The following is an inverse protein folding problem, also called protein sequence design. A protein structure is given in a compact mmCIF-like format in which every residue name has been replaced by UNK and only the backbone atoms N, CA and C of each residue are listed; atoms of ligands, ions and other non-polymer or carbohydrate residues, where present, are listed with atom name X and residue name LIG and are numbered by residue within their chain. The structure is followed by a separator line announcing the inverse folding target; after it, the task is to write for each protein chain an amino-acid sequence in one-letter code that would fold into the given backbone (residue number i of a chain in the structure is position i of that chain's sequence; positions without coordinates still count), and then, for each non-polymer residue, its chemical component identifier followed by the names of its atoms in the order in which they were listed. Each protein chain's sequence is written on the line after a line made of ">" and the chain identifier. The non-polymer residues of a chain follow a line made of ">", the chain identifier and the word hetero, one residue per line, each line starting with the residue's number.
data_IF_069542261674
#
_entry.id   IF_069542261674
#
_cell.length_a   1.000
_cell.length_b   1.000
_cell.length_c   1.000
_cell.angle_alpha   90.00
_cell.angle_beta   90.00
_cell.angle_gamma   90.00
#
_symmetry.space_group_name_H-M   'P 1'
#
loop_
_entity.id
_entity.type
_entity.pdbx_description
1 polymer ?
#
# COMPACT_ATOMS: atom_id res chain seq x y z
N UNK A 1 -2.68 -4.56 19.81
CA UNK A 1 -1.63 -4.22 19.07
C UNK A 1 -1.09 -2.35 18.92
N UNK A 2 -0.08 -2.05 19.25
CA UNK A 2 -0.04 -0.49 18.43
C UNK A 2 0.32 -0.19 17.02
N UNK A 3 -0.01 0.80 16.79
CA UNK A 3 0.48 1.04 15.45
C UNK A 3 1.50 0.63 14.94
N UNK A 4 2.40 1.07 16.12
CA UNK A 4 3.98 0.21 15.67
C UNK A 4 4.74 -1.01 15.48
N UNK A 5 3.70 -1.77 16.06
CA UNK A 5 3.80 -3.46 16.45
C UNK A 5 2.76 -4.03 14.71
N UNK A 6 2.16 -2.66 14.36
CA UNK A 6 1.67 -3.07 12.90
C UNK A 6 2.89 -2.51 11.98
N UNK A 7 3.14 -1.60 12.00
CA UNK A 7 4.15 -0.95 10.85
C UNK A 7 5.26 -1.87 10.91
N UNK A 8 6.06 -2.42 12.13
CA UNK A 8 7.09 -3.65 12.10
C UNK A 8 6.61 -5.10 11.84
N UNK A 9 5.35 -5.31 11.71
CA UNK A 9 4.82 -6.85 10.98
C UNK A 9 5.03 -6.20 9.81
N UNK A 10 3.79 -5.25 9.26
CA UNK A 10 3.93 -4.85 8.01
C UNK A 10 5.85 -4.99 6.88
N UNK A 11 6.71 -4.18 7.80
CA UNK A 11 8.04 -3.90 7.46
C UNK A 11 8.45 -5.06 7.11
N UNK A 12 8.46 -6.31 8.59
CA UNK A 12 9.03 -7.70 8.34
C UNK A 12 8.61 -8.97 7.72
N UNK A 13 7.07 -8.54 6.93
CA UNK A 13 6.11 -9.36 6.27
C UNK A 13 6.73 -9.57 4.65
N UNK A 14 7.97 -9.11 4.75
CA UNK A 14 8.40 -9.42 3.06
C UNK A 14 7.49 -10.71 2.42
N UNK A 15 7.89 -11.47 2.91
CA UNK A 15 7.04 -12.81 2.59
C UNK A 15 6.10 -13.16 2.73
N UNK A 16 4.95 -12.65 4.07
CA UNK A 16 3.88 -12.97 4.76
C UNK A 16 2.73 -11.71 3.87
N UNK A 17 3.27 -11.12 2.84
CA UNK A 17 2.08 -10.26 2.36
C UNK A 17 1.83 -10.43 1.09
N UNK A 18 2.52 -11.77 0.44
CA UNK A 18 2.34 -12.39 -0.54
C UNK A 18 0.86 -13.43 -0.32
N UNK A 19 1.61 -13.94 0.63
CA UNK A 19 0.56 -15.10 1.24
C UNK A 19 -0.77 -15.29 2.12
N UNK A 20 -0.36 -13.48 2.29
CA UNK A 20 -1.84 -12.66 2.76
C UNK A 20 -3.22 -11.58 2.07
N UNK A 21 -2.11 -11.06 1.04
CA UNK A 21 -2.77 -9.91 0.59
C UNK A 21 -3.39 -11.14 -1.16
N UNK A 22 -2.61 -11.92 -1.69
CA UNK A 22 -2.62 -12.18 -2.70
C UNK A 22 -4.41 -13.17 -2.64
N UNK A 23 -4.61 -13.74 -1.90
CA UNK A 23 -6.03 -14.41 -1.27
C UNK A 23 -6.99 -13.41 -0.53
N UNK A 24 -6.61 -12.40 -0.52
CA UNK A 24 -7.29 -11.14 0.04
C UNK A 24 -8.34 -10.10 -0.66
N UNK A 25 -7.56 -10.06 -1.03
CA UNK A 25 -7.41 -8.68 -2.85
C UNK A 25 -7.11 -8.93 -3.97
N UNK A 26 -6.89 -10.27 -4.72
CA UNK A 26 -6.81 -10.36 -5.82
C UNK A 26 -6.50 -9.63 -6.69
N UNK A 27 -7.24 -8.19 -7.07
CA UNK A 27 -6.80 -7.43 -7.73
C UNK A 27 -5.77 -6.28 -7.74
N UNK A 28 -6.17 -5.81 -6.43
CA UNK A 28 -4.86 -5.08 -5.78
C UNK A 28 -3.58 -5.35 -5.95
N UNK A 29 -3.96 -7.16 -5.61
CA UNK A 29 -2.32 -7.96 -5.76
C UNK A 29 -1.47 -7.79 -7.57
N UNK A 30 -2.80 -7.90 -8.43
CA UNK A 30 -2.37 -8.08 -9.49
C UNK A 30 -2.31 -6.69 -10.06
N UNK A 31 -2.51 -5.48 -9.61
CA UNK A 31 -2.43 -4.19 -9.64
C UNK A 31 -0.88 -3.90 -9.07
N UNK A 32 -0.77 -4.37 -8.14
CA UNK A 32 0.85 -4.05 -7.43
C UNK A 32 1.87 -4.55 -8.63
N UNK A 33 1.38 -6.17 -8.36
CA UNK A 33 2.44 -6.61 -9.64
C UNK A 33 2.59 -5.65 -11.10
N UNK A 34 1.71 -5.45 -11.77
CA UNK A 34 1.80 -4.48 -12.88
C UNK A 34 2.74 -3.05 -12.72
N UNK A 35 2.39 -2.72 -11.34
CA UNK A 35 3.19 -1.35 -11.43
C UNK A 35 4.24 -1.66 -11.12
N UNK A 36 4.57 -2.22 -10.04
CA UNK A 36 6.06 -3.18 -9.45
C UNK A 36 7.02 -3.22 -10.80
N UNK A 37 6.16 -4.25 -11.42
CA UNK A 37 6.63 -4.45 -12.96
C UNK A 37 7.24 -3.06 -13.68
N UNK A 38 6.10 -2.53 -13.68
CA UNK A 38 6.35 -0.84 -15.00
C UNK A 38 7.33 -0.13 -14.13
N UNK A 39 8.31 -0.44 -12.90
CA UNK A 39 9.41 0.36 -12.25
C UNK A 39 10.28 -0.79 -11.95
N UNK A 40 10.36 -1.99 -12.82
CA UNK A 40 11.48 -3.35 -12.41
C UNK A 40 11.89 -3.50 -10.97
N UNK A 41 10.45 -3.73 -10.53
CA UNK A 41 10.48 -3.86 -8.97
C UNK A 41 10.02 -4.76 -8.55
N UNK A 42 10.29 -5.47 -7.38
CA UNK A 42 9.44 -6.60 -7.05
C UNK A 42 8.46 -6.49 -5.75
N UNK A 43 7.27 -6.79 -5.86
CA UNK A 43 6.16 -6.63 -4.87
C UNK A 43 6.02 -6.02 -3.47
N UNK A 44 7.14 -7.10 -2.65
CA UNK A 44 7.85 -6.05 -1.41
C UNK A 44 8.35 -4.74 -1.17
N UNK A 45 9.41 -4.98 -2.64
CA UNK A 45 10.03 -3.54 -2.75
C UNK A 45 8.89 -2.34 -3.07
N UNK A 46 8.35 -2.55 -4.21
CA UNK A 46 6.66 -1.82 -4.39
C UNK A 46 6.32 -1.02 -3.11
N UNK A 47 6.23 -2.26 -2.38
CA UNK A 47 5.07 -1.77 -1.23
C UNK A 47 5.73 -1.00 -0.13
N UNK A 48 7.21 -1.41 0.10
CA UNK A 48 7.95 -0.24 0.61
C UNK A 48 8.33 1.03 0.72
N UNK A 49 8.20 1.13 -0.59
CA UNK A 49 8.29 2.53 -1.16
C UNK A 49 6.84 3.08 -1.23
N UNK A 50 6.08 2.45 -1.24
CA UNK A 50 4.56 3.05 -0.94
C UNK A 50 4.54 3.43 0.29
N UNK A 51 4.86 2.54 1.31
CA UNK A 51 4.86 2.92 3.20
C UNK A 51 6.00 4.48 2.95
N UNK A 52 6.84 4.37 2.36
CA UNK A 52 7.98 5.21 2.46
C UNK A 52 7.32 6.88 2.44
N UNK A 53 6.57 6.96 0.90
CA UNK A 53 6.14 7.70 -0.04
C UNK A 53 5.22 8.20 0.58
N UNK A 54 4.00 7.11 0.90
CA UNK A 54 3.05 7.72 1.98
C UNK A 54 3.31 8.64 3.31
N UNK A 55 4.11 7.88 3.76
CA UNK A 55 4.71 8.39 5.52
C UNK A 55 5.52 10.24 4.61
N UNK A 56 5.80 10.12 3.43
CA UNK A 56 6.66 11.85 3.15
C UNK A 56 5.85 12.41 2.95
N UNK A 57 4.42 12.07 1.93
CA UNK A 57 4.36 12.99 1.06
C UNK A 57 2.54 12.99 1.14
N UNK A 58 1.64 12.34 2.09
CA UNK A 58 0.93 12.31 1.98
C UNK A 58 0.09 13.25 3.16
N UNK A 59 -1.06 13.87 2.35
CA UNK A 59 -1.52 14.65 3.45
C UNK A 59 -2.05 14.86 4.24
N UNK A 60 -2.89 15.41 5.08
CA UNK A 60 -3.38 15.24 6.69
C UNK A 60 -5.12 14.50 6.13
N UNK A 61 -5.44 14.84 5.42
CA UNK A 61 -6.83 14.22 4.50
C UNK A 61 -6.51 12.94 4.20
N UNK A 62 -5.41 12.24 3.50
CA UNK A 62 -5.02 11.37 3.11
C UNK A 62 -5.00 10.67 4.94
N UNK A 63 -4.29 10.33 5.26
CA UNK A 63 -3.94 10.11 7.01
C UNK A 63 -5.16 10.26 7.40
N UNK A 64 -5.97 10.90 7.75
CA UNK A 64 -7.61 10.53 8.36
C UNK A 64 -8.34 9.76 7.62
N UNK A 65 -8.18 9.74 6.87
CA UNK A 65 -8.62 8.31 5.48
C UNK A 65 -8.15 7.59 5.71
N UNK A 66 -7.01 7.09 5.95
CA UNK A 66 -6.38 5.66 5.84
C UNK A 66 -6.49 5.20 7.88
N UNK A 67 -6.54 6.32 8.51
CA UNK A 67 -7.04 6.25 10.11
C UNK A 67 -8.60 5.34 10.13
N UNK A 68 -9.50 6.05 9.38
CA UNK A 68 -10.78 5.77 9.60
C UNK A 68 -10.71 4.53 8.97
N UNK A 69 -10.33 4.21 7.98
CA UNK A 69 -10.29 2.78 7.26
C UNK A 69 -9.48 1.65 7.65
N UNK A 70 -8.50 1.54 8.57
CA UNK A 70 -7.89 1.51 9.84
C UNK A 70 -8.33 0.84 11.04
N UNK A 71 -9.50 2.00 11.47
CA UNK A 71 -10.74 1.70 12.72
C UNK A 71 -12.00 0.45 11.85
N UNK A 72 -12.18 0.42 11.19
CA UNK A 72 -13.00 0.06 10.50
C UNK A 72 -13.04 -1.69 10.10
N UNK A 73 -11.70 -1.51 9.52
CA UNK A 73 -10.86 -2.86 9.17
C UNK A 73 -10.90 -3.77 10.21
N UNK A 74 -11.39 -5.27 9.65
CA UNK A 74 -10.77 -6.44 10.51
C UNK A 74 -9.25 -6.58 10.71
N UNK A 75 -8.41 -6.63 10.07
CA UNK A 75 -7.19 -6.66 10.16
C UNK A 75 -6.73 -5.17 9.62
N UNK A 76 -6.16 -3.95 10.97
CA UNK A 76 -5.73 -2.82 10.69
C UNK A 76 -4.28 -2.54 10.27
N UNK A 77 -3.57 -4.35 9.97
CA UNK A 77 -2.14 -4.12 8.95
C UNK A 77 -2.48 -3.98 8.01
N UNK A 78 -3.13 -4.78 7.22
CA UNK A 78 -3.74 -4.98 5.67
C UNK A 78 -4.38 -3.71 5.09
N UNK A 79 -5.13 -2.81 6.05
CA UNK A 79 -5.57 -1.58 5.64
C UNK A 79 -4.95 -0.61 5.69
N UNK A 80 -3.89 -0.75 6.36
CA UNK A 80 -2.67 -0.16 6.37
C UNK A 80 -1.75 -0.03 5.39
N UNK A 81 -1.23 -1.09 5.03
CA UNK A 81 -0.75 -1.54 3.99
C UNK A 81 -1.74 -1.35 2.82
N UNK A 82 -2.62 -1.52 2.43
CA UNK A 82 -3.66 -1.39 0.92
C UNK A 82 -3.80 0.04 0.91
N UNK A 83 -4.09 0.47 1.61
CA UNK A 83 -4.23 2.24 1.38
C UNK A 83 -2.88 2.82 1.44
N UNK A 84 -1.86 2.47 1.82
CA UNK A 84 -0.47 2.71 1.03
C UNK A 84 -0.10 3.09 -0.27
N UNK A 85 -0.45 1.41 -0.83
CA UNK A 85 -0.35 0.85 -1.76
C UNK A 85 -1.19 1.24 -3.00
N UNK A 86 -2.57 1.44 -1.84
CA UNK A 86 -3.56 2.03 -3.25
C UNK A 86 -3.58 3.99 -3.75
N UNK A 87 -2.58 4.34 -2.25
CA UNK A 87 -2.31 5.58 -2.26
C UNK A 87 -0.94 6.27 -3.61
N UNK A 88 -0.22 5.21 -3.19
CA UNK A 88 0.99 5.49 -4.28
C UNK A 88 0.36 5.09 -5.62
N UNK A 89 -0.25 3.93 -6.22
CA UNK A 89 -1.18 3.91 -7.11
C UNK A 89 -1.52 5.09 -7.54
N UNK A 90 -2.42 5.34 -7.50
CA UNK A 90 -3.09 6.68 -7.25
C UNK A 90 -2.16 7.70 -7.85
N UNK A 91 -0.61 7.78 -6.90
CA UNK A 91 -0.39 9.44 -7.47
C UNK A 91 0.81 8.87 -8.15
N UNK A 92 1.21 7.73 -8.06
CA UNK A 92 2.53 7.16 -9.17
C UNK A 92 1.96 7.10 -10.83
N UNK A 93 0.92 6.62 -11.05
CA UNK A 93 0.22 7.21 -12.54
C UNK A 93 0.67 8.07 -12.71
N UNK A 94 1.51 8.67 -12.85
CA UNK A 94 1.98 10.04 -13.48
C UNK A 94 2.27 9.90 -14.96
N UNK A 95 2.11 9.00 -15.89
CA UNK A 95 2.16 9.05 -17.15
C UNK A 95 0.71 9.02 -17.74
N UNK A 96 0.17 11.13 -17.48
CA UNK A 96 -0.32 11.51 -18.40
C UNK A 96 -1.59 11.09 -19.03
N UNK A 97 -2.77 11.12 -18.18
CA UNK A 97 -4.11 11.82 -18.77
C UNK A 97 -4.57 12.67 -19.17
N UNK A 98 -3.44 13.96 -19.73
CA UNK A 98 -4.19 14.77 -20.15
C UNK A 98 -4.15 15.09 -21.28
N UNK A 99 -4.60 14.90 -21.89
CA UNK A 99 -5.14 15.13 -23.97
C UNK A 99 -6.54 14.16 -23.90
N UNK A 100 -7.52 14.85 -24.35
CA UNK A 100 -7.79 15.77 -25.29
C UNK A 100 -9.42 16.24 -24.93
#
# INVERSE_FOLDING_TARGET
>A
MTLGEVLTAARNSGNGIQDWLAPAEPEIWAALGEAAEAEGLDHATYARLAVADFSNRAPEEDWATMMSRIRDAQDPGQACLLSMITWRMANGDGKCGHSH
#
